data_IF_285794769692
#
_entry.id   IF_285794769692
#
_cell.length_a   1.000
_cell.length_b   1.000
_cell.length_c   1.000
_cell.angle_alpha   90.00
_cell.angle_beta   90.00
_cell.angle_gamma   90.00
#
_symmetry.space_group_name_H-M   'P 1'
#
loop_
_entity.id
_entity.type
_entity.pdbx_description
1 polymer ?
#
# COMPACT_ATOMS: atom_id res chain seq x y z
N UNK A 1 15.52 58.98 -7.86
CA UNK A 1 16.58 58.62 -6.29
C UNK A 1 15.24 58.16 -5.38
N UNK A 2 14.36 58.41 -5.40
CA UNK A 2 13.09 57.38 -4.73
C UNK A 2 12.83 56.44 -4.88
N UNK A 3 12.96 55.69 -5.97
CA UNK A 3 11.92 54.47 -6.66
C UNK A 3 12.73 53.86 -6.02
N UNK A 4 14.67 53.72 -5.83
CA UNK A 4 15.53 53.20 -5.39
C UNK A 4 15.76 52.38 -3.73
N UNK A 5 14.45 53.16 -3.16
CA UNK A 5 14.85 53.25 -1.83
C UNK A 5 13.94 52.07 -1.46
N UNK A 6 12.24 52.24 -2.40
CA UNK A 6 11.23 51.55 -1.92
C UNK A 6 11.12 50.03 -2.44
N UNK A 7 11.72 49.62 -3.50
CA UNK A 7 12.09 48.47 -3.84
C UNK A 7 13.47 47.85 -2.61
N UNK A 8 14.04 48.39 -2.22
CA UNK A 8 15.05 47.71 -0.92
C UNK A 8 14.37 47.86 0.27
N UNK A 9 13.63 48.65 0.65
CA UNK A 9 12.52 48.22 1.69
C UNK A 9 11.73 46.83 1.70
N UNK A 10 10.90 47.17 0.08
CA UNK A 10 9.74 45.40 -0.22
C UNK A 10 10.71 44.50 0.11
N UNK A 11 11.83 44.42 -0.49
CA UNK A 11 12.69 43.20 -0.56
C UNK A 11 12.98 42.97 0.90
N UNK A 12 13.48 44.36 2.08
CA UNK A 12 13.78 44.05 3.19
C UNK A 12 12.71 43.18 3.94
N UNK A 13 11.14 43.78 3.74
CA UNK A 13 10.80 43.32 4.22
C UNK A 13 9.65 42.03 3.58
N UNK A 14 10.11 41.61 2.71
CA UNK A 14 9.88 39.89 1.92
C UNK A 14 10.93 39.27 2.87
N UNK A 15 11.63 39.46 3.35
CA UNK A 15 13.03 38.80 3.52
C UNK A 15 12.80 38.38 5.12
N UNK A 16 12.29 39.71 5.92
CA UNK A 16 11.85 39.53 6.95
C UNK A 16 11.00 38.47 6.95
N UNK A 17 9.38 38.30 6.42
CA UNK A 17 8.51 37.80 6.22
C UNK A 17 8.72 36.14 5.91
N UNK A 18 9.64 36.22 5.15
CA UNK A 18 10.06 34.56 4.69
C UNK A 18 10.85 34.02 6.28
N UNK A 19 11.35 34.75 6.62
CA UNK A 19 12.39 34.13 8.01
C UNK A 19 11.31 34.01 8.77
N UNK A 20 9.99 34.53 9.43
CA UNK A 20 9.13 34.44 10.48
C UNK A 20 8.37 33.01 9.99
N UNK A 21 8.02 32.99 8.69
CA UNK A 21 6.87 32.00 8.38
C UNK A 21 7.42 31.08 8.53
N UNK A 22 8.95 30.40 8.34
CA UNK A 22 9.65 29.39 8.43
C UNK A 22 10.13 28.87 10.02
N UNK A 23 9.44 29.68 11.06
CA UNK A 23 9.60 29.75 12.06
C UNK A 23 8.69 28.67 13.06
N UNK A 24 7.38 29.13 12.79
CA UNK A 24 6.09 29.23 12.68
C UNK A 24 5.67 27.70 12.40
N UNK A 25 6.14 27.06 11.65
CA UNK A 25 6.07 25.62 10.90
C UNK A 25 6.67 25.06 11.68
N UNK A 26 7.46 24.89 12.40
CA UNK A 26 8.54 24.26 13.73
C UNK A 26 8.05 24.72 14.86
N UNK A 27 7.41 25.45 15.30
CA UNK A 27 6.36 25.50 16.48
C UNK A 27 4.90 25.00 16.52
N UNK A 28 4.45 24.89 15.10
CA UNK A 28 3.22 24.37 14.95
C UNK A 28 3.55 22.70 15.23
N UNK A 29 4.73 22.34 14.53
CA UNK A 29 4.68 20.77 14.66
C UNK A 29 4.90 20.09 15.94
N UNK A 30 5.93 21.03 16.85
CA UNK A 30 6.45 20.30 17.96
C UNK A 30 5.49 20.70 18.81
N UNK A 31 4.08 21.93 19.09
CA UNK A 31 2.62 21.70 19.66
C UNK A 31 1.64 20.96 19.56
N UNK A 32 1.66 20.17 18.01
CA UNK A 32 1.23 18.87 17.71
C UNK A 32 1.57 17.62 18.51
N UNK A 33 2.97 17.42 17.98
CA UNK A 33 3.75 16.16 18.69
C UNK A 33 3.37 16.69 20.27
N UNK A 34 3.47 17.62 21.07
CA UNK A 34 3.39 17.63 22.38
C UNK A 34 1.60 17.27 22.55
N UNK A 35 0.82 18.12 22.40
CA UNK A 35 -0.49 17.23 22.52
C UNK A 35 -1.06 15.86 21.95
N UNK A 36 -0.65 15.30 21.06
CA UNK A 36 -0.51 13.76 20.66
C UNK A 36 0.33 12.92 21.81
N UNK A 37 1.79 13.45 22.47
CA UNK A 37 1.87 12.94 23.37
C UNK A 37 1.06 12.82 24.83
N UNK A 38 0.55 14.02 24.99
CA UNK A 38 -0.11 14.10 26.36
C UNK A 38 -1.28 13.23 25.95
N UNK A 39 -2.30 13.46 24.97
CA UNK A 39 -3.60 12.60 24.39
C UNK A 39 -3.55 10.96 24.67
N UNK A 40 -2.46 10.88 23.96
CA UNK A 40 -2.67 9.11 23.52
C UNK A 40 -0.90 9.56 22.92
N UNK A 41 -0.38 8.67 23.88
CA UNK A 41 1.06 8.64 24.00
C UNK A 41 1.21 7.12 23.46
N UNK A 42 0.03 6.23 23.47
CA UNK A 42 0.58 5.15 22.59
C UNK A 42 0.72 5.43 20.96
N UNK A 43 -0.67 6.18 20.36
CA UNK A 43 -0.45 6.13 19.00
C UNK A 43 0.78 7.36 18.60
N UNK A 44 1.44 8.37 19.74
CA UNK A 44 2.45 8.77 19.56
C UNK A 44 3.52 7.66 19.18
N UNK A 45 3.92 7.01 20.51
CA UNK A 45 4.47 5.77 20.04
C UNK A 45 4.63 5.24 18.44
N UNK A 46 2.80 4.90 17.55
CA UNK A 46 2.92 4.15 16.77
C UNK A 46 3.22 4.97 15.45
N UNK A 47 3.12 6.23 15.86
CA UNK A 47 3.68 6.81 14.78
C UNK A 47 4.99 6.76 14.63
N UNK A 48 5.80 7.03 15.51
CA UNK A 48 7.39 7.23 15.48
C UNK A 48 7.68 5.66 15.00
N UNK A 49 6.88 4.00 15.33
CA UNK A 49 7.05 3.23 14.93
C UNK A 49 6.82 3.27 13.34
N UNK A 50 6.25 3.54 12.35
CA UNK A 50 5.85 3.84 11.67
C UNK A 50 6.95 4.36 10.58
N UNK A 51 7.45 5.47 11.37
CA UNK A 51 8.66 6.48 10.70
C UNK A 51 9.82 5.78 10.76
N UNK A 52 9.98 4.63 11.92
CA UNK A 52 11.09 3.68 11.57
C UNK A 52 11.11 3.14 10.50
N UNK A 53 9.50 2.23 10.22
CA UNK A 53 9.72 1.51 9.46
C UNK A 53 9.52 2.30 7.65
N UNK A 54 9.40 3.24 7.60
CA UNK A 54 9.30 4.01 6.67
C UNK A 54 11.24 4.11 6.17
N UNK A 55 11.55 4.40 7.39
CA UNK A 55 13.51 4.73 7.25
C UNK A 55 14.13 3.01 7.07
N UNK A 56 13.76 2.19 7.31
CA UNK A 56 13.81 0.70 7.48
C UNK A 56 13.43 0.50 5.67
N UNK A 57 12.56 0.60 5.38
CA UNK A 57 12.17 0.84 3.71
C UNK A 57 12.96 1.03 2.63
N UNK A 58 13.61 2.24 3.07
CA UNK A 58 14.16 3.55 2.73
C UNK A 58 15.81 2.89 2.07
N UNK A 59 16.39 2.36 3.44
CA UNK A 59 17.43 1.47 3.22
C UNK A 59 17.68 0.27 2.86
N UNK A 60 16.30 -0.61 2.79
CA UNK A 60 16.25 -1.82 1.66
C UNK A 60 15.98 -1.76 0.51
N UNK A 61 15.65 -0.54 0.05
CA UNK A 61 15.46 -0.09 -1.80
C UNK A 61 16.88 0.24 -1.94
N UNK A 62 17.52 1.24 -1.45
CA UNK A 62 18.94 1.25 -2.07
C UNK A 62 19.59 0.22 -2.17
N UNK A 63 19.85 -0.27 -0.93
CA UNK A 63 20.23 -1.80 -1.07
C UNK A 63 20.29 -3.07 -1.90
N UNK A 64 19.02 -2.99 -2.28
CA UNK A 64 18.61 -3.56 -3.27
C UNK A 64 19.26 -3.03 -5.18
N UNK A 65 19.41 -1.65 -4.72
CA UNK A 65 19.64 -1.19 -6.02
C UNK A 65 21.05 -1.18 -6.21
N UNK A 66 21.95 -1.13 -5.22
CA UNK A 66 23.79 -1.90 -5.33
C UNK A 66 23.40 -2.89 -5.57
N UNK A 67 22.56 -4.09 -4.98
CA UNK A 67 22.67 -5.42 -5.42
C UNK A 67 22.63 -5.90 -6.61
N UNK A 68 21.69 -4.96 -7.03
CA UNK A 68 21.25 -4.98 -8.80
C UNK A 68 22.17 -4.56 -9.80
N UNK A 69 23.54 -3.60 -9.54
CA UNK A 69 24.68 -3.07 -10.17
C UNK A 69 25.42 -4.53 -9.90
N UNK A 70 25.53 -5.27 -8.78
CA UNK A 70 26.58 -6.02 -8.76
C UNK A 70 26.31 -7.29 -8.98
N UNK A 71 25.16 -8.08 -9.17
CA UNK A 71 24.77 -9.16 -9.70
C UNK A 71 23.34 -8.97 -10.80
N UNK A 72 24.14 -8.61 -12.20
CA UNK A 72 23.19 -8.31 -12.84
C UNK A 72 22.26 -9.64 -13.82
N UNK A 73 22.88 -10.36 -13.08
CA UNK A 73 22.29 -12.09 -13.33
C UNK A 73 20.81 -12.47 -13.02
N UNK A 74 20.60 -11.39 -11.88
CA UNK A 74 19.74 -11.86 -10.72
C UNK A 74 18.93 -10.17 -10.94
N UNK A 75 19.33 -9.33 -11.83
CA UNK A 75 18.50 -7.79 -11.99
C UNK A 75 16.85 -8.18 -11.67
N UNK A 76 16.46 -9.10 -12.73
CA UNK A 76 14.68 -9.35 -12.55
C UNK A 76 14.43 -9.45 -11.43
N UNK A 77 14.57 -10.55 -10.71
CA UNK A 77 14.33 -10.62 -9.17
C UNK A 77 14.35 -9.53 -8.20
N UNK A 78 15.60 -8.98 -8.63
CA UNK A 78 15.88 -7.84 -7.40
C UNK A 78 15.16 -6.71 -8.16
N UNK A 79 14.77 -6.32 -9.07
CA UNK A 79 13.81 -5.10 -9.40
C UNK A 79 12.20 -5.68 -8.65
N UNK A 80 12.03 -6.56 -9.13
CA UNK A 80 10.51 -7.14 -8.09
C UNK A 80 10.52 -6.50 -6.91
N UNK A 81 11.98 -7.30 -5.90
CA UNK A 81 11.43 -7.20 -4.81
C UNK A 81 11.85 -5.47 -4.11
N UNK A 82 12.63 -4.58 -4.69
CA UNK A 82 12.70 -3.00 -4.96
C UNK A 82 11.31 -2.59 -4.89
N UNK A 83 10.69 -2.92 -5.96
CA UNK A 83 9.23 -2.57 -6.16
C UNK A 83 8.06 -2.82 -5.70
N UNK A 84 8.25 -3.94 -4.96
CA UNK A 84 7.47 -4.42 -3.53
C UNK A 84 7.70 -3.68 -2.17
N UNK A 85 8.98 -3.28 -1.52
CA UNK A 85 9.22 -2.57 -1.00
C UNK A 85 8.69 -0.76 -1.05
N UNK A 86 9.05 -0.32 -1.99
CA UNK A 86 8.45 1.04 -2.91
C UNK A 86 6.82 1.22 -2.79
N UNK A 87 6.31 0.14 -2.68
CA UNK A 87 5.00 -0.09 -2.49
C UNK A 87 4.38 0.03 -1.27
N UNK A 88 5.43 -0.56 -0.08
CA UNK A 88 5.27 -0.68 0.96
C UNK A 88 5.41 0.74 1.78
N UNK A 89 6.81 1.32 1.18
CA UNK A 89 7.20 2.41 1.84
C UNK A 89 5.48 3.46 1.21
N UNK A 90 5.40 3.47 -0.34
CA UNK A 90 4.51 4.72 -0.30
C UNK A 90 3.31 4.53 0.31
N UNK A 91 2.37 3.32 1.00
CA UNK A 91 1.21 2.88 1.74
C UNK A 91 1.68 3.43 3.42
N UNK A 92 2.90 3.13 3.90
CA UNK A 92 3.81 3.53 5.03
C UNK A 92 3.57 5.20 5.31
N UNK A 93 3.75 5.53 4.26
CA UNK A 93 4.07 7.38 4.34
C UNK A 93 2.38 7.88 4.00
N UNK A 94 1.62 6.98 3.09
CA UNK A 94 0.18 7.47 3.02
C UNK A 94 -0.21 7.70 4.65
N UNK A 95 -0.41 6.26 5.42
CA UNK A 95 -0.68 6.64 6.37
C UNK A 95 -0.47 7.32 7.57
N UNK A 96 0.95 7.31 7.20
CA UNK A 96 1.42 8.55 8.35
C UNK A 96 0.75 10.05 8.58
N UNK A 97 0.63 10.02 6.65
CA UNK A 97 0.36 11.45 6.35
C UNK A 97 -1.18 11.55 6.81
N UNK A 98 -2.14 10.42 6.77
CA UNK A 98 -3.19 10.33 6.95
C UNK A 98 -3.55 10.55 8.65
N UNK A 99 -3.25 10.06 9.10
CA UNK A 99 -2.68 10.01 10.95
C UNK A 99 -2.67 11.17 11.46
N UNK A 100 -1.79 12.03 10.71
CA UNK A 100 -0.68 13.39 11.04
C UNK A 100 -2.01 14.37 10.30
N UNK A 101 -2.62 14.77 9.52
CA UNK A 101 -3.79 15.12 8.92
C UNK A 101 -4.99 15.38 10.44
N UNK A 102 -5.54 13.92 10.77
CA UNK A 102 -6.25 13.96 11.27
C UNK A 102 -5.71 14.76 12.91
N UNK A 103 -4.68 13.76 12.93
CA UNK A 103 -4.00 14.63 14.81
C UNK A 103 -3.85 16.44 14.52
N UNK A 104 -3.52 16.76 13.33
CA UNK A 104 -3.14 18.65 13.46
C UNK A 104 -4.72 19.12 13.05
N UNK A 105 -5.72 18.48 12.58
CA UNK A 105 -7.40 18.86 12.84
C UNK A 105 -7.67 19.04 14.21
N UNK A 106 -7.43 18.24 14.61
CA UNK A 106 -8.14 17.33 16.11
C UNK A 106 -7.26 18.53 17.02
N UNK A 107 -6.16 18.70 17.41
CA UNK A 107 -5.37 19.53 17.84
C UNK A 107 -6.04 20.96 17.42
N UNK A 108 -5.90 21.64 16.24
CA UNK A 108 -6.63 22.82 16.47
C UNK A 108 -8.12 23.32 16.65
N UNK A 109 -8.99 21.74 16.82
CA UNK A 109 -10.04 21.77 17.46
C UNK A 109 -9.89 21.59 18.93
N UNK A 110 -9.17 21.42 19.31
CA UNK A 110 -8.74 21.20 20.70
C UNK A 110 -8.24 22.83 21.41
N UNK A 111 -7.02 23.57 20.47
CA UNK A 111 -6.89 24.88 20.66
C UNK A 111 -8.35 26.03 21.04
N UNK A 112 -9.32 25.64 20.29
CA UNK A 112 -10.43 26.27 19.93
C UNK A 112 -11.12 26.20 21.07
N UNK A 113 -11.77 25.37 21.40
CA UNK A 113 -12.31 24.42 22.63
C UNK A 113 -11.45 23.41 23.25
N UNK A 114 -10.58 23.04 24.40
CA UNK A 114 -10.01 22.30 25.23
C UNK A 114 -11.06 20.79 25.68
N UNK A 115 -12.17 21.02 25.96
CA UNK A 115 -12.49 20.82 26.87
C UNK A 115 -13.52 19.35 25.32
N UNK A 116 -14.10 20.74 24.70
CA UNK A 116 -14.75 19.77 23.17
C UNK A 116 -14.14 18.92 22.36
N UNK A 117 -12.59 19.70 22.24
CA UNK A 117 -11.69 19.57 21.11
C UNK A 117 -10.27 18.17 21.85
N UNK A 118 -10.85 17.96 23.08
CA UNK A 118 -10.14 16.63 24.01
C UNK A 118 -11.24 15.44 23.81
N UNK A 119 -12.24 15.43 24.03
CA UNK A 119 -13.27 14.72 23.63
C UNK A 119 -13.47 14.33 22.50
N UNK A 120 -13.21 14.66 21.40
CA UNK A 120 -13.26 14.49 20.10
C UNK A 120 -12.08 13.75 19.49
N UNK A 121 -10.74 14.23 20.34
CA UNK A 121 -9.38 13.48 19.51
C UNK A 121 -9.73 12.08 20.33
N UNK A 122 -9.99 11.81 22.04
CA UNK A 122 -10.39 10.77 22.15
C UNK A 122 -11.20 9.60 21.76
N UNK A 123 -12.61 9.93 21.40
CA UNK A 123 -13.25 9.48 20.15
C UNK A 123 -12.45 8.78 19.02
N UNK A 124 -11.54 9.46 18.48
CA UNK A 124 -11.21 9.19 17.36
C UNK A 124 -9.41 8.63 17.35
N UNK A 125 -9.06 8.48 18.71
CA UNK A 125 -7.83 7.88 18.83
C UNK A 125 -7.66 6.57 18.76
N UNK A 126 -9.09 6.38 19.28
CA UNK A 126 -8.97 4.29 19.10
C UNK A 126 -8.67 4.33 17.85
N UNK A 127 -9.54 4.91 16.46
CA UNK A 127 -9.81 4.65 15.25
C UNK A 127 -8.35 4.59 14.82
N UNK A 128 -7.53 5.61 14.98
CA UNK A 128 -6.04 6.07 14.98
C UNK A 128 -5.07 4.98 15.07
N UNK A 129 -5.45 4.54 16.30
CA UNK A 129 -4.67 2.90 16.99
C UNK A 129 -4.58 1.91 15.89
N UNK A 130 -6.41 1.96 15.98
CA UNK A 130 -6.58 0.36 15.08
C UNK A 130 -5.79 0.44 13.72
N UNK A 131 -6.33 1.70 12.97
CA UNK A 131 -5.26 2.30 11.59
C UNK A 131 -3.71 2.03 11.69
N UNK A 132 -2.83 2.96 12.79
CA UNK A 132 -1.84 2.55 12.73
C UNK A 132 -1.20 0.81 13.05
N UNK A 133 -1.96 0.13 13.68
CA UNK A 133 -1.87 -1.17 13.62
C UNK A 133 -2.02 -2.35 12.96
N UNK A 134 -2.96 -1.86 12.12
CA UNK A 134 -3.41 -2.67 10.87
C UNK A 134 -1.78 -2.53 10.08
N UNK A 135 -1.29 -0.73 9.57
CA UNK A 135 -0.37 -0.84 8.88
C UNK A 135 0.73 -0.96 9.27
N UNK A 136 1.58 -1.26 10.35
CA UNK A 136 2.60 -1.62 11.14
C UNK A 136 2.58 -3.22 11.13
N UNK A 137 1.29 -4.30 11.45
CA UNK A 137 0.92 -5.30 11.05
C UNK A 137 1.48 -5.81 9.05
N UNK A 138 0.97 -4.96 8.65
CA UNK A 138 0.94 -5.06 7.55
C UNK A 138 1.99 -4.99 6.67
N UNK A 139 2.80 -3.72 7.67
CA UNK A 139 4.29 -4.02 6.90
C UNK A 139 5.25 -5.04 7.30
N UNK A 140 5.02 -5.63 8.72
CA UNK A 140 5.72 -6.94 9.07
C UNK A 140 5.58 -8.27 8.04
N UNK A 141 4.34 -7.78 7.53
CA UNK A 141 4.33 -9.60 6.69
C UNK A 141 4.90 -9.35 5.33
N UNK A 142 4.58 -8.32 4.90
CA UNK A 142 4.36 -7.90 3.89
C UNK A 142 6.47 -8.08 3.50
N UNK A 143 7.57 -7.38 4.76
CA UNK A 143 8.39 -7.48 4.87
C UNK A 143 8.56 -8.81 5.08
N UNK A 144 8.73 -9.94 5.92
CA UNK A 144 8.41 -11.38 5.96
C UNK A 144 8.98 -11.70 4.43
N UNK A 145 7.32 -11.62 3.88
CA UNK A 145 7.52 -12.12 2.69
C UNK A 145 8.58 -11.99 1.35
N UNK A 146 8.84 -10.55 0.99
CA UNK A 146 9.86 -10.03 0.77
C UNK A 146 11.05 -10.52 0.99
N UNK A 147 11.62 -10.51 2.31
CA UNK A 147 12.98 -11.00 2.60
C UNK A 147 13.05 -12.76 2.63
N UNK A 148 11.81 -13.35 2.61
CA UNK A 148 12.20 -15.01 2.04
C UNK A 148 11.98 -15.26 0.75
N UNK A 149 11.49 -14.19 0.18
CA UNK A 149 11.56 -14.46 -1.34
C UNK A 149 13.09 -14.15 -2.00
N UNK A 150 13.81 -12.72 -0.91
CA UNK A 150 15.21 -12.58 -1.66
C UNK A 150 16.05 -13.40 -1.21
N UNK A 151 16.20 -14.43 0.03
CA UNK A 151 16.67 -15.34 0.41
C UNK A 151 17.46 -16.92 -0.54
N UNK A 152 16.21 -16.87 -1.08
CA UNK A 152 16.15 -17.98 -2.23
C UNK A 152 16.93 -17.52 -3.24
N UNK A 153 18.05 -16.55 -3.22
CA UNK A 153 18.35 -16.02 -4.56
C UNK A 153 19.58 -16.21 -3.73
N UNK A 154 19.78 -15.72 -2.70
CA UNK A 154 22.13 -16.07 -2.33
C UNK A 154 21.81 -17.88 -1.67
N UNK A 155 20.64 -18.26 -1.65
CA UNK A 155 21.08 -19.97 -1.58
C UNK A 155 20.69 -20.80 -3.05
N UNK A 156 20.39 -20.59 -3.64
CA UNK A 156 20.95 -20.66 -5.20
C UNK A 156 22.19 -20.68 -5.82
N UNK A 157 22.84 -18.79 -5.50
CA UNK A 157 24.30 -19.17 -6.11
C UNK A 157 25.09 -19.37 -5.08
N UNK A 158 24.83 -20.32 -3.82
CA UNK A 158 26.14 -20.90 -3.03
C UNK A 158 26.10 -22.50 -3.64
N UNK A 159 24.49 -23.07 -4.25
CA UNK A 159 24.73 -24.39 -5.39
C UNK A 159 25.12 -24.01 -6.37
N UNK A 160 25.14 -23.19 -6.97
CA UNK A 160 25.87 -23.11 -8.06
C UNK A 160 27.40 -23.28 -8.23
N UNK A 161 27.83 -22.77 -6.57
CA UNK A 161 29.57 -22.27 -6.69
C UNK A 161 29.50 -23.88 -5.90
N UNK A 162 29.11 -24.45 -5.63
CA UNK A 162 29.54 -26.17 -4.47
C UNK A 162 29.30 -27.26 -6.54
N UNK A 163 29.05 -27.26 -7.44
CA UNK A 163 29.12 -28.21 -8.35
C UNK A 163 30.34 -27.79 -9.35
N UNK A 164 31.30 -27.11 -8.88
CA UNK A 164 32.69 -27.28 -9.69
C UNK A 164 33.63 -28.48 -9.04
N UNK A 165 33.45 -29.05 -8.37
CA UNK A 165 34.14 -30.60 -7.51
C UNK A 165 33.62 -31.83 -7.70
N UNK A 166 33.64 -32.29 -9.15
CA UNK A 166 33.27 -33.71 -9.34
C UNK A 166 34.23 -33.85 -10.53
N UNK A 167 35.57 -33.81 -10.67
CA UNK A 167 36.86 -34.17 -11.57
C UNK A 167 37.80 -35.56 -10.44
N UNK A 168 36.73 -36.51 -10.87
CA UNK A 168 37.35 -37.95 -10.62
C UNK A 168 36.51 -39.14 -10.34
N UNK A 169 36.16 -39.43 -11.68
CA UNK A 169 35.76 -41.15 -11.38
C UNK A 169 36.71 -41.83 -12.51
N UNK A 170 37.70 -42.59 -12.14
CA UNK A 170 38.11 -43.39 -12.65
C UNK A 170 37.73 -44.41 -13.43
N UNK A 171 37.32 -44.53 -15.23
CA UNK A 171 36.86 -45.53 -15.96
C UNK A 171 37.99 -46.51 -15.92
N UNK A 172 37.44 -47.92 -14.99
CA UNK A 172 38.16 -49.36 -15.20
C UNK A 172 37.14 -50.27 -16.25
N UNK A 173 38.50 -50.60 -16.73
CA UNK A 173 38.32 -51.43 -17.69
C UNK A 173 37.56 -52.71 -17.80
N UNK A 174 37.01 -53.23 -18.66
CA UNK A 174 36.67 -54.42 -19.00
C UNK A 174 35.66 -54.95 -20.10
N UNK A 175 36.33 -55.54 -21.08
CA UNK A 175 35.95 -55.99 -21.86
C UNK A 175 36.47 -57.44 -22.17
N UNK A 176 36.18 -58.38 -23.12
CA UNK A 176 35.35 -58.76 -23.62
C UNK A 176 34.10 -59.89 -23.94
N UNK A 177 33.40 -59.66 -24.59
CA UNK A 177 33.16 -60.56 -25.85
C UNK A 177 32.35 -60.65 -27.06
N UNK A 178 32.46 -60.62 -28.19
CA UNK A 178 32.69 -60.65 -29.31
C UNK A 178 30.93 -61.19 -29.60
N UNK A 179 30.07 -60.26 -31.07
CA UNK A 179 29.72 -61.05 -32.32
C UNK A 179 29.52 -59.61 -33.44
N UNK A 180 30.21 -59.60 -34.29
CA UNK A 180 29.90 -59.08 -35.62
C UNK A 180 28.68 -58.60 -36.38
N UNK A 181 28.40 -57.68 -36.91
CA UNK A 181 29.13 -56.97 -37.97
C UNK A 181 28.05 -56.16 -38.70
N UNK A 182 28.27 -54.99 -38.98
CA UNK A 182 28.24 -54.13 -40.83
C UNK A 182 28.48 -52.66 -40.44
N UNK A 183 29.36 -52.20 -41.58
CA UNK A 183 29.60 -50.73 -41.20
C UNK A 183 28.56 -50.51 -41.95
N UNK A 184 28.51 -48.83 -41.73
CA UNK A 184 27.68 -48.09 -42.73
C UNK A 184 28.63 -46.76 -42.55
N UNK A 185 28.91 -46.05 -42.78
CA UNK A 185 29.46 -44.41 -43.02
C UNK A 185 28.17 -43.86 -43.31
N UNK A 186 27.66 -42.55 -42.71
CA UNK A 186 27.74 -41.30 -43.32
C UNK A 186 26.52 -40.22 -42.13
N UNK A 187 27.28 -39.12 -42.15
CA UNK A 187 26.56 -38.07 -42.25
C UNK A 187 26.70 -37.40 -40.57
N UNK A 188 26.64 -36.51 -40.15
CA UNK A 188 26.46 -35.90 -39.08
C UNK A 188 25.52 -34.63 -39.12
N UNK A 189 24.38 -35.12 -38.71
CA UNK A 189 23.36 -33.66 -38.59
C UNK A 189 23.22 -33.68 -37.28
N UNK A 190 23.12 -32.47 -36.86
CA UNK A 190 23.45 -32.02 -35.58
C UNK A 190 21.94 -31.49 -35.65
N UNK A 191 20.75 -32.13 -34.88
CA UNK A 191 19.81 -31.86 -34.58
C UNK A 191 19.46 -30.36 -33.68
N UNK A 192 18.79 -29.55 -33.98
CA UNK A 192 18.64 -28.48 -32.89
C UNK A 192 17.61 -28.88 -32.27
N UNK A 193 17.59 -29.41 -31.26
CA UNK A 193 16.48 -29.48 -30.13
C UNK A 193 15.43 -28.28 -29.95
N UNK A 194 14.64 -28.70 -30.44
CA UNK A 194 12.95 -27.44 -30.27
C UNK A 194 13.02 -27.93 -28.80
N UNK A 195 12.67 -26.75 -28.31
CA UNK A 195 12.61 -26.76 -26.75
C UNK A 195 11.21 -26.80 -27.18
N UNK A 196 10.19 -28.45 -26.03
CA UNK A 196 8.76 -28.60 -26.41
C UNK A 196 8.34 -27.40 -25.92
N UNK A 197 6.75 -26.85 -26.35
CA UNK A 197 6.24 -25.71 -25.79
C UNK A 197 5.60 -26.90 -24.27
N UNK A 198 5.38 -25.81 -23.21
CA UNK A 198 4.95 -26.48 -21.94
C UNK A 198 3.80 -27.28 -21.85
N UNK A 199 4.21 -28.23 -21.16
CA UNK A 199 2.86 -29.62 -21.46
C UNK A 199 1.86 -28.84 -20.86
N UNK A 200 0.59 -29.16 -21.35
CA UNK A 200 -0.71 -28.70 -21.29
C UNK A 200 -1.29 -28.57 -19.50
N UNK A 201 -0.61 -29.17 -18.84
CA UNK A 201 -0.41 -29.82 -17.58
C UNK A 201 0.19 -28.12 -16.55
N UNK A 202 1.17 -28.17 -17.67
CA UNK A 202 2.08 -26.80 -16.73
C UNK A 202 1.25 -25.71 -17.11
N UNK A 203 0.95 -25.56 -18.57
CA UNK A 203 0.33 -24.40 -18.99
C UNK A 203 -1.22 -24.29 -17.74
N UNK A 204 -1.89 -25.38 -17.27
CA UNK A 204 -3.00 -25.15 -16.63
C UNK A 204 -2.55 -24.72 -15.14
N UNK A 205 -1.19 -25.49 -14.60
CA UNK A 205 -0.91 -24.60 -13.73
C UNK A 205 -0.43 -23.53 -13.13
N UNK A 206 0.03 -22.79 -14.32
CA UNK A 206 0.74 -21.49 -14.13
C UNK A 206 -0.59 -20.58 -14.81
N UNK A 207 -1.73 -20.75 -15.05
CA UNK A 207 -3.32 -20.08 -15.43
C UNK A 207 -3.70 -20.28 -14.06
N UNK A 208 -3.50 -21.29 -13.44
CA UNK A 208 -4.01 -20.88 -12.40
C UNK A 208 -4.15 -20.30 -11.14
N UNK A 209 -2.23 -20.30 -10.92
CA UNK A 209 -1.39 -19.31 -10.17
C UNK A 209 -2.02 -18.07 -10.16
N UNK A 210 -1.51 -17.67 -11.23
CA UNK A 210 -1.80 -16.32 -12.24
C UNK A 210 -3.45 -15.45 -12.20
N UNK A 211 -4.46 -16.62 -12.04
CA UNK A 211 -5.75 -15.91 -11.86
C UNK A 211 -5.81 -15.65 -10.26
N UNK A 212 -5.27 -16.75 -9.22
CA UNK A 212 -5.35 -16.47 -7.96
C UNK A 212 -4.30 -15.01 -7.61
N UNK A 213 -3.63 -14.63 -8.06
CA UNK A 213 -2.88 -13.77 -7.77
C UNK A 213 -3.35 -12.26 -8.24
N UNK A 214 -4.34 -12.44 -9.19
CA UNK A 214 -4.85 -11.25 -10.06
C UNK A 214 -6.30 -10.90 -9.25
N UNK A 215 -6.82 -12.24 -8.31
CA UNK A 215 -7.62 -11.91 -7.22
C UNK A 215 -7.55 -11.42 -5.96
N UNK A 216 -6.31 -11.87 -5.53
CA UNK A 216 -5.75 -11.15 -4.19
C UNK A 216 -5.70 -9.88 -4.38
N UNK A 217 -5.26 -9.58 -5.26
CA UNK A 217 -5.12 -8.04 -5.52
C UNK A 217 -5.81 -6.97 -5.77
N UNK A 218 -7.10 -7.87 -6.14
CA UNK A 218 -8.04 -6.96 -6.80
C UNK A 218 -9.08 -6.31 -5.26
N UNK A 219 -8.86 -7.52 -3.98
CA UNK A 219 -9.71 -7.69 -3.03
C UNK A 219 -8.70 -6.64 -1.99
N UNK A 220 -7.69 -6.94 -2.37
CA UNK A 220 -7.07 -5.48 -1.50
C UNK A 220 -7.09 -4.19 -2.08
N UNK A 221 -6.81 -3.98 -3.62
CA UNK A 221 -7.67 -2.60 -3.89
C UNK A 221 -8.82 -2.42 -3.86
N UNK A 222 -10.06 -2.84 -3.55
CA UNK A 222 -11.46 -2.81 -2.72
C UNK A 222 -10.93 -2.36 -1.04
N UNK A 223 -10.38 -3.55 -1.12
CA UNK A 223 -10.27 -2.99 0.47
C UNK A 223 -9.39 -1.30 1.01
N UNK A 224 -8.73 -1.03 -0.36
CA UNK A 224 -7.81 -0.03 0.26
C UNK A 224 -8.95 1.35 -0.38
N UNK A 225 -9.81 1.17 -1.55
CA UNK A 225 -10.25 2.17 -2.66
C UNK A 225 -11.36 2.52 -1.10
N UNK A 226 -11.91 1.64 -0.60
CA UNK A 226 -13.09 2.01 0.68
C UNK A 226 -12.51 2.85 1.76
N UNK A 227 -11.34 2.78 2.15
CA UNK A 227 -10.76 3.28 3.29
C UNK A 227 -10.57 4.56 2.71
N UNK A 228 -10.00 4.64 1.62
CA UNK A 228 -10.16 6.05 1.12
C UNK A 228 -11.00 6.62 0.53
N UNK A 229 -11.87 6.28 0.25
CA UNK A 229 -13.50 6.84 0.19
C UNK A 229 -14.27 7.18 1.60
N UNK A 230 -13.87 6.84 2.37
CA UNK A 230 -13.98 6.99 4.43
C UNK A 230 -13.12 8.24 4.58
N UNK A 231 -11.74 8.03 4.52
CA UNK A 231 -10.75 9.17 4.66
C UNK A 231 -11.44 10.37 4.22
N UNK A 232 -11.53 10.27 2.74
CA UNK A 232 -11.95 11.77 2.32
C UNK A 232 -13.32 12.23 2.59
N UNK A 233 -13.88 11.35 2.81
CA UNK A 233 -15.70 11.77 3.41
C UNK A 233 -15.51 12.40 4.71
N UNK A 234 -14.83 12.13 5.39
CA UNK A 234 -14.26 12.57 6.77
C UNK A 234 -13.91 13.97 6.53
N UNK A 235 -12.61 13.59 5.74
CA UNK A 235 -11.42 15.10 6.09
C UNK A 235 -12.83 16.18 5.15
N UNK A 236 -13.96 15.86 4.38
CA UNK A 236 -14.79 16.70 3.43
C UNK A 236 -15.85 17.16 4.71
N UNK A 237 -16.10 16.36 5.66
CA UNK A 237 -16.89 17.10 6.94
C UNK A 237 -15.99 18.03 8.12
N UNK A 238 -15.08 17.53 8.16
CA UNK A 238 -14.27 18.05 8.62
C UNK A 238 -13.83 19.83 8.07
N UNK A 239 -13.60 20.06 6.97
CA UNK A 239 -13.40 21.13 6.49
C UNK A 239 -14.84 22.37 6.35
N UNK A 240 -13.93 23.47 6.47
CA UNK A 240 -15.11 24.53 6.13
C UNK A 240 -14.79 25.45 5.20
N UNK A 241 -14.00 24.81 3.72
CA UNK A 241 -13.45 25.51 2.72
C UNK A 241 -13.77 24.95 1.67
N UNK A 242 -14.80 25.28 0.74
CA UNK A 242 -15.39 25.00 -0.04
C UNK A 242 -14.42 24.31 -1.29
N UNK A 243 -13.36 24.86 -1.87
CA UNK A 243 -12.27 24.74 -2.58
C UNK A 243 -11.50 23.23 -1.98
N UNK A 244 -11.67 23.23 -0.63
CA UNK A 244 -10.74 21.81 -0.17
C UNK A 244 -12.52 20.78 -0.28
N UNK A 245 -13.23 21.45 -0.39
CA UNK A 245 -14.19 19.96 -0.19
C UNK A 245 -14.88 19.49 -1.75
N UNK A 246 -14.36 20.37 -2.48
CA UNK A 246 -14.81 19.98 -3.87
C UNK A 246 -13.67 19.41 -4.26
N UNK A 247 -12.30 19.21 -3.64
CA UNK A 247 -10.82 18.27 -3.55
C UNK A 247 -11.52 17.36 -3.37
N UNK A 248 -12.02 17.30 -1.87
CA UNK A 248 -12.32 15.67 -1.28
C UNK A 248 -13.24 14.91 -1.87
N UNK A 249 -14.29 15.91 -2.96
CA UNK A 249 -15.17 15.18 -3.41
C UNK A 249 -14.83 14.49 -5.02
N UNK A 250 -13.82 15.10 -5.30
CA UNK A 250 -13.54 14.16 -6.11
C UNK A 250 -12.24 13.08 -6.20
N UNK A 251 -11.83 13.08 -5.14
CA UNK A 251 -11.52 12.37 -4.43
C UNK A 251 -11.88 11.02 -4.28
N UNK A 252 -13.26 11.48 -3.48
CA UNK A 252 -14.39 10.08 -3.00
C UNK A 252 -14.66 9.87 -4.52
N UNK A 253 -15.17 10.37 -5.79
CA UNK A 253 -15.29 9.92 -6.81
C UNK A 253 -14.51 9.32 -7.12
N UNK A 254 -13.31 9.48 -7.62
CA UNK A 254 -12.02 8.58 -7.47
C UNK A 254 -11.85 7.29 -6.57
N UNK A 255 -12.14 7.32 -5.80
CA UNK A 255 -12.26 6.08 -4.75
C UNK A 255 -13.42 5.06 -5.53
N UNK A 256 -14.46 6.05 -5.48
CA UNK A 256 -15.29 4.71 -5.48
C UNK A 256 -15.07 4.27 -7.13
N UNK A 257 -15.03 4.89 -8.02
CA UNK A 257 -14.70 4.28 -8.98
C UNK A 257 -13.37 3.09 -9.28
N UNK A 258 -12.44 3.44 -8.70
CA UNK A 258 -11.37 2.07 -8.06
C UNK A 258 -12.20 0.83 -7.38
N UNK A 259 -12.69 0.98 -6.11
CA UNK A 259 -13.48 0.18 -5.78
C UNK A 259 -14.16 -0.53 -6.73
N UNK A 260 -15.23 0.07 -7.50
CA UNK A 260 -16.03 -0.64 -8.50
C UNK A 260 -15.84 -1.50 -9.50
N UNK A 261 -14.68 -0.51 -9.67
CA UNK A 261 -13.57 -1.55 -10.77
C UNK A 261 -13.28 -3.09 -10.03
N UNK A 262 -12.46 -3.03 -8.83
CA UNK A 262 -12.31 -4.11 -8.22
C UNK A 262 -13.29 -4.76 -8.12
N UNK A 263 -14.39 -4.17 -7.56
CA UNK A 263 -15.18 -5.29 -7.73
C UNK A 263 -15.83 -6.14 -9.15
N UNK A 264 -15.58 -4.62 -10.42
CA UNK A 264 -15.42 -6.00 -11.10
C UNK A 264 -14.68 -7.21 -11.92
N UNK A 265 -13.61 -6.41 -11.94
CA UNK A 265 -12.95 -7.85 -11.45
C UNK A 265 -12.65 -8.93 -10.96
N UNK A 266 -13.17 -8.80 -9.47
CA UNK A 266 -13.85 -10.24 -9.02
C UNK A 266 -14.70 -10.87 -8.98
N UNK A 267 -16.19 -9.98 -9.89
CA UNK A 267 -16.85 -10.55 -10.48
C UNK A 267 -16.27 -11.75 -11.76
N UNK A 268 -15.49 -11.63 -12.39
CA UNK A 268 -15.30 -12.17 -13.41
C UNK A 268 -14.42 -13.08 -13.21
N UNK A 269 -13.69 -13.14 -11.84
CA UNK A 269 -12.78 -14.34 -11.60
C UNK A 269 -13.55 -15.72 -11.15
N UNK A 270 -14.34 -15.75 -10.89
CA UNK A 270 -15.16 -16.99 -10.80
C UNK A 270 -15.08 -17.43 -9.57
N UNK A 271 -14.09 -16.86 -8.48
CA UNK A 271 -13.61 -17.83 -6.93
C UNK A 271 -14.64 -16.97 -5.85
N UNK A 272 -15.64 -15.94 -5.94
CA UNK A 272 -16.44 -15.89 -4.77
C UNK A 272 -17.09 -16.13 -4.50
N UNK A 273 -17.55 -16.57 -2.78
CA UNK A 273 -18.83 -17.10 -2.86
C UNK A 273 -19.97 -15.81 -3.10
N UNK A 274 -21.22 -16.49 -4.21
CA UNK A 274 -21.82 -15.56 -4.74
C UNK A 274 -22.95 -14.66 -4.06
N UNK A 275 -23.52 -15.60 -2.76
CA UNK A 275 -24.06 -15.04 -2.26
C UNK A 275 -23.44 -13.54 -0.83
N UNK A 276 -22.13 -13.67 -0.55
CA UNK A 276 -21.43 -12.65 0.25
C UNK A 276 -20.92 -11.44 -1.05
N UNK A 277 -20.90 -11.86 -2.62
CA UNK A 277 -20.09 -10.89 -3.33
C UNK A 277 -21.80 -10.32 -3.63
N UNK A 278 -22.66 -10.57 -3.84
CA UNK A 278 -24.07 -10.18 -3.68
C UNK A 278 -24.00 -9.36 -2.69
N UNK A 279 -24.09 -9.30 -1.71
CA UNK A 279 -24.13 -8.62 -0.06
C UNK A 279 -23.22 -7.27 -0.22
N UNK A 280 -21.75 -7.63 -0.92
CA UNK A 280 -20.83 -6.68 -1.03
C UNK A 280 -21.40 -5.51 -1.84
N UNK A 281 -21.80 -6.12 -3.01
CA UNK A 281 -22.69 -5.10 -4.44
C UNK A 281 -23.96 -4.39 -3.45
N UNK A 282 -24.73 -5.08 -2.79
CA UNK A 282 -26.08 -4.36 -2.30
C UNK A 282 -25.58 -3.12 -1.15
N UNK A 283 -24.45 -4.03 -0.10
CA UNK A 283 -24.13 -2.61 1.09
C UNK A 283 -23.56 -1.54 0.31
N UNK A 284 -22.71 -1.64 -0.79
CA UNK A 284 -21.84 -0.84 -1.85
C UNK A 284 -22.93 0.40 -2.66
N UNK A 285 -23.70 -0.17 -2.71
CA UNK A 285 -24.88 0.94 -3.65
C UNK A 285 -25.17 1.86 -2.23
N UNK A 286 -25.78 1.00 -1.08
CA UNK A 286 -26.71 1.39 -0.09
C UNK A 286 -25.71 3.07 0.30
N UNK A 287 -24.52 2.28 0.75
CA UNK A 287 -23.52 2.74 1.62
C UNK A 287 -22.78 4.17 0.18
N UNK A 288 -22.57 4.17 -0.90
CA UNK A 288 -22.58 4.78 -2.04
C UNK A 288 -23.78 6.34 -1.97
N UNK A 289 -24.84 5.83 -1.96
CA UNK A 289 -25.76 6.69 -2.16
C UNK A 289 -25.90 7.34 -0.88
N UNK A 290 -26.03 6.86 0.07
CA UNK A 290 -26.08 7.50 1.35
C UNK A 290 -24.98 8.77 1.65
N UNK A 291 -23.69 8.74 1.39
CA UNK A 291 -22.94 9.53 0.82
C UNK A 291 -23.20 10.60 0.35
N UNK A 292 -23.24 10.32 -1.07
CA UNK A 292 -23.56 10.87 -2.13
C UNK A 292 -25.28 11.85 -2.42
N UNK A 293 -26.12 11.42 -1.53
CA UNK A 293 -27.55 12.29 -1.31
C UNK A 293 -27.93 12.63 -0.21
N UNK A 294 -26.83 12.22 0.93
CA UNK A 294 -27.64 12.51 2.24
C UNK A 294 -26.17 13.59 2.72
N UNK A 295 -25.05 12.98 2.59
CA UNK A 295 -23.54 13.31 3.78
C UNK A 295 -23.01 14.72 2.78
N UNK A 296 -22.93 14.07 1.27
CA UNK A 296 -22.23 15.24 0.48
C UNK A 296 -23.19 16.42 0.50
N UNK A 297 -24.80 16.45 -0.06
CA UNK A 297 -25.66 17.69 0.42
C UNK A 297 -25.37 18.22 1.29
N UNK A 298 -25.41 17.30 2.48
CA UNK A 298 -25.66 17.96 4.02
C UNK A 298 -24.21 19.12 4.15
N UNK A 299 -23.24 18.62 3.76
CA UNK A 299 -21.63 19.36 3.83
C UNK A 299 -21.76 20.59 2.92
N UNK A 300 -22.51 20.61 1.85
CA UNK A 300 -22.57 21.50 0.99
C UNK A 300 -23.62 22.37 1.36
N UNK A 301 -24.28 22.36 2.18
CA UNK A 301 -25.04 23.32 2.98
C UNK A 301 -25.03 23.63 4.04
N UNK A 302 -23.90 23.34 4.09
CA UNK A 302 -23.21 24.11 5.87
C UNK A 302 -23.56 23.15 7.35
N UNK A 303 -24.30 22.00 6.79
CA UNK A 303 -24.66 21.13 8.07
C UNK A 303 -24.03 20.36 8.20
N UNK A 304 -22.39 20.53 8.57
CA UNK A 304 -21.72 19.57 8.70
C UNK A 304 -21.78 18.78 10.26
N UNK A 305 -22.11 19.28 11.37
CA UNK A 305 -23.15 18.23 12.61
C UNK A 305 -23.37 17.19 12.16
N UNK A 306 -25.00 17.59 11.14
CA UNK A 306 -25.91 16.54 10.77
C UNK A 306 -24.94 15.43 9.63
N UNK A 307 -24.24 16.38 8.65
CA UNK A 307 -23.26 15.18 8.20
C UNK A 307 -22.39 14.34 9.17
N UNK A 308 -21.78 14.80 10.11
CA UNK A 308 -21.12 13.72 10.77
C UNK A 308 -21.56 12.71 11.80
N UNK A 309 -23.45 13.22 12.06
CA UNK A 309 -24.44 11.84 12.70
C UNK A 309 -24.21 10.67 11.44
N UNK A 310 -24.58 11.40 10.74
CA UNK A 310 -24.73 9.88 9.36
C UNK A 310 -23.54 9.16 8.90
N UNK A 311 -22.33 10.16 8.71
CA UNK A 311 -21.34 9.36 8.34
C UNK A 311 -20.75 8.74 9.58
N UNK A 312 -21.10 9.04 11.17
CA UNK A 312 -20.38 8.07 12.25
C UNK A 312 -21.63 7.15 12.43
N UNK A 313 -22.81 7.05 11.68
CA UNK A 313 -23.73 6.19 12.40
C UNK A 313 -23.93 4.92 11.45
N UNK A 314 -24.44 5.41 10.20
CA UNK A 314 -25.24 4.24 9.47
C UNK A 314 -23.79 4.09 8.54
N UNK A 315 -23.29 4.78 7.75
CA UNK A 315 -22.60 5.06 7.12
C UNK A 315 -20.96 4.06 7.64
N UNK A 316 -20.68 4.33 8.99
CA UNK A 316 -19.51 4.05 9.59
C UNK A 316 -19.73 1.99 9.62
N UNK A 317 -20.96 1.63 9.58
CA UNK A 317 -21.34 0.63 10.28
C UNK A 317 -21.90 0.07 8.67
N UNK A 318 -21.99 0.63 7.71
CA UNK A 318 -21.49 0.17 6.47
C UNK A 318 -20.41 -0.42 5.54
N UNK A 319 -19.52 0.47 6.16
CA UNK A 319 -18.08 0.15 5.71
C UNK A 319 -17.71 -0.98 6.49
N UNK A 320 -18.50 -0.92 8.24
CA UNK A 320 -17.94 -2.62 8.58
C UNK A 320 -17.98 -3.84 8.13
N UNK A 321 -19.40 -3.78 7.77
CA UNK A 321 -19.86 -5.02 7.05
C UNK A 321 -18.78 -5.05 5.89
N UNK A 322 -18.78 -4.13 4.57
CA UNK A 322 -18.27 -4.22 3.22
C UNK A 322 -16.64 -4.79 3.81
N UNK A 323 -15.99 -4.46 5.07
CA UNK A 323 -14.84 -4.46 5.27
C UNK A 323 -14.92 -6.28 5.76
N UNK A 324 -15.91 -6.64 6.65
CA UNK A 324 -15.97 -8.17 7.26
C UNK A 324 -16.36 -9.19 5.84
N UNK A 325 -16.93 -8.45 4.91
CA UNK A 325 -17.71 -8.99 3.57
C UNK A 325 -16.19 -9.50 2.73
N UNK A 326 -14.91 -8.46 2.57
CA UNK A 326 -14.25 -8.36 1.81
C UNK A 326 -13.31 -9.77 2.55
N UNK A 327 -12.79 -9.48 3.71
CA UNK A 327 -12.02 -9.98 4.55
C UNK A 327 -12.21 -11.89 4.48
N UNK A 328 -13.80 -12.08 4.59
CA UNK A 328 -14.34 -12.92 4.99
C UNK A 328 -14.21 -14.25 3.49
N UNK A 329 -14.01 -12.95 2.20
CA UNK A 329 -14.18 -13.81 0.59
C UNK A 329 -12.24 -13.63 0.77
N UNK A 330 -11.68 -13.30 1.11
CA UNK A 330 -10.38 -12.66 0.80
C UNK A 330 -9.31 -13.68 1.79
N UNK A 331 -10.05 -14.30 2.93
CA UNK A 331 -8.97 -14.13 3.87
C UNK A 331 -8.35 -12.80 4.53
N UNK A 332 -7.43 -13.61 5.26
CA UNK A 332 -6.84 -12.30 6.08
C UNK A 332 -5.12 -11.75 5.10
N UNK A 333 -5.85 -12.27 3.91
CA UNK A 333 -4.65 -11.91 2.75
C UNK A 333 -4.50 -9.86 2.43
N UNK A 334 -5.44 -9.82 2.96
CA UNK A 334 -5.15 -8.03 2.70
C UNK A 334 -4.27 -7.20 4.02
N UNK A 335 -4.07 -8.35 5.24
CA UNK A 335 -2.91 -7.83 5.85
C UNK A 335 -1.76 -7.49 5.32
#
# INVERSE_FOLDING_TARGET
MIQNTLIKFAIAFFIIFMVTACNEEKEGQQAVQAFLTEMSPELARKIEQIKKEISITEEKIETLSELKRKHPNYAGKIETSRRQWKVLQDKLKLSLKEIGDVVESTYVAYELDRIQGGNQFNKIAGELLASADSVLASAGMTKDAIEQASNEVEVEEAHLSSSNDISDISYDIHQPTERDTSETEESLTFEMTEEEPPTELEALRITSEQESLTSISSFCDAATSLANVNVNLMMMVMSTVQAEQDSFRAKIDKANTEFEKAIAMLQNGNQADADQFTALQETWMVFKNTHELEIIPAIMAGNNDEALEIAHSIQAKRMETMNDIIQAINGDNCD
#
